data_IF_100276846839
#
_entry.id   IF_100276846839
#
_cell.length_a   1.000
_cell.length_b   1.000
_cell.length_c   1.000
_cell.angle_alpha   90.00
_cell.angle_beta   90.00
_cell.angle_gamma   90.00
#
_symmetry.space_group_name_H-M   'P 1'
#
loop_
_entity.id
_entity.type
_entity.pdbx_description
1 polymer ?
#
# COMPACT_ATOMS: atom_id res chain seq x y z
N UNK A 1 15.71 4.12 -2.14
CA UNK A 1 14.28 3.52 -1.10
C UNK A 1 13.22 4.06 -1.39
N UNK A 2 12.19 3.65 -1.45
CA UNK A 2 10.83 4.59 -1.98
C UNK A 2 9.76 3.33 -1.18
N UNK A 3 8.91 4.04 -0.08
CA UNK A 3 7.87 3.42 0.81
C UNK A 3 6.56 3.82 -0.17
N UNK A 4 5.87 2.56 -0.45
CA UNK A 4 4.36 2.85 -0.78
C UNK A 4 3.49 2.96 0.06
N UNK A 5 2.55 3.68 -0.42
CA UNK A 5 1.24 3.93 0.92
C UNK A 5 0.47 3.24 0.36
N UNK A 6 -0.71 3.13 1.03
CA UNK A 6 -1.90 2.46 1.06
C UNK A 6 -2.64 2.57 -0.08
N UNK A 7 -2.49 4.35 -0.43
CA UNK A 7 -3.59 4.96 -1.73
C UNK A 7 -3.15 4.03 -2.86
N UNK A 8 -1.70 3.98 -2.89
CA UNK A 8 -1.23 3.80 -4.34
C UNK A 8 -0.93 2.66 -4.66
N UNK A 9 -0.73 1.76 -3.27
CA UNK A 9 -1.01 0.01 -3.44
C UNK A 9 -2.41 -0.25 -3.81
N UNK A 10 -3.46 -0.25 -2.89
CA UNK A 10 -4.73 0.09 -3.53
C UNK A 10 -5.29 -0.17 -5.13
N UNK A 11 -4.70 1.15 -5.36
CA UNK A 11 -4.94 1.91 -6.68
C UNK A 11 -4.58 1.07 -7.58
N UNK A 12 -3.74 0.09 -7.70
CA UNK A 12 -2.33 -0.98 -8.23
C UNK A 12 -2.92 -1.97 -8.42
N UNK A 13 -3.72 -2.48 -7.13
CA UNK A 13 -4.47 -3.72 -7.23
C UNK A 13 -5.79 -3.64 -7.91
N UNK A 14 -6.87 -2.69 -8.81
CA UNK A 14 -7.89 -2.77 -9.12
C UNK A 14 -7.48 -3.15 -10.65
N UNK A 15 -8.31 -3.71 -11.22
CA UNK A 15 -8.27 -4.40 -12.47
C UNK A 15 -8.09 -3.94 -13.46
N UNK A 16 -7.98 -2.29 -13.23
CA UNK A 16 -8.10 -0.99 -14.07
C UNK A 16 -7.28 -0.03 -13.42
N UNK A 17 -6.18 -0.01 -12.92
CA UNK A 17 -5.58 1.00 -12.62
C UNK A 17 -5.86 2.12 -13.02
N UNK A 18 -5.38 3.09 -12.17
CA UNK A 18 -5.32 4.73 -12.61
C UNK A 18 -4.03 4.96 -13.40
N UNK A 19 -4.28 5.08 -14.54
CA UNK A 19 -2.70 5.72 -15.79
C UNK A 19 -1.74 5.89 -15.49
N UNK A 20 -1.94 7.17 -14.49
CA UNK A 20 -1.30 7.79 -13.88
C UNK A 20 0.05 7.10 -12.69
N UNK A 21 -0.80 6.15 -12.38
CA UNK A 21 -0.48 5.37 -11.17
C UNK A 21 0.33 4.60 -11.20
N UNK A 22 -0.08 3.73 -13.01
CA UNK A 22 0.58 2.71 -13.30
C UNK A 22 1.47 3.01 -13.92
N UNK A 23 1.64 3.84 -14.71
CA UNK A 23 3.22 4.25 -15.45
C UNK A 23 4.12 4.98 -14.32
N UNK A 24 3.32 5.46 -13.17
CA UNK A 24 4.80 5.80 -12.13
C UNK A 24 4.95 4.44 -11.77
N UNK A 25 4.12 4.00 -11.47
CA UNK A 25 4.88 2.20 -10.87
C UNK A 25 5.90 1.48 -12.06
N UNK A 26 5.54 1.78 -12.97
CA UNK A 26 6.68 0.95 -14.55
C UNK A 26 7.65 1.55 -14.49
N UNK A 27 7.97 2.45 -14.12
CA UNK A 27 9.19 3.77 -14.06
C UNK A 27 10.30 3.48 -12.73
N UNK A 28 9.42 3.04 -11.77
CA UNK A 28 10.36 2.84 -10.48
C UNK A 28 11.15 1.38 -10.48
N UNK A 29 12.63 1.33 -10.43
CA UNK A 29 13.30 -0.28 -10.14
C UNK A 29 12.57 -0.64 -8.92
N UNK A 30 12.03 -2.38 -9.06
CA UNK A 30 11.79 -2.80 -8.27
C UNK A 30 12.24 -3.48 -6.73
N UNK A 31 13.55 -3.34 -7.23
CA UNK A 31 14.06 -3.31 -5.51
C UNK A 31 14.29 -1.98 -4.92
N UNK A 32 13.69 -1.21 -5.38
CA UNK A 32 13.55 -0.34 -4.65
C UNK A 32 12.29 0.75 -3.95
N UNK A 33 11.44 -0.49 -4.06
CA UNK A 33 9.73 -0.33 -3.69
C UNK A 33 9.90 -1.50 -2.47
N UNK A 34 9.36 -0.34 -1.04
CA UNK A 34 9.35 -1.08 -0.11
C UNK A 34 7.86 -1.08 0.76
N UNK A 35 7.17 -2.34 0.91
CA UNK A 35 6.07 -2.19 1.44
C UNK A 35 5.63 -1.92 3.06
N UNK A 36 5.40 -0.87 3.95
CA UNK A 36 5.05 -1.40 4.93
C UNK A 36 4.08 -2.33 5.49
N UNK A 37 4.29 -3.00 6.93
CA UNK A 37 3.59 -4.33 6.89
C UNK A 37 2.24 -2.97 7.57
N UNK A 38 2.04 -1.96 7.82
CA UNK A 38 0.89 -1.40 8.15
C UNK A 38 -0.13 -1.39 6.95
N UNK A 39 0.90 -0.92 6.40
CA UNK A 39 -0.26 -1.08 4.48
C UNK A 39 -0.84 -2.13 4.72
N UNK A 40 0.11 -3.59 4.37
CA UNK A 40 -0.57 -4.74 4.52
C UNK A 40 -1.63 -4.77 5.04
N UNK A 41 -1.81 -5.08 6.57
CA UNK A 41 -2.36 -4.58 7.71
C UNK A 41 -3.84 -3.76 7.10
N UNK A 42 -3.72 -2.91 7.27
CA UNK A 42 -5.13 -2.02 6.37
C UNK A 42 -5.75 -2.76 4.94
N UNK A 43 -4.76 -3.22 4.39
CA UNK A 43 -5.12 -3.83 2.90
C UNK A 43 -6.02 -5.35 3.46
N UNK A 44 -5.69 -5.94 4.33
CA UNK A 44 -6.34 -7.47 4.70
C UNK A 44 -7.42 -6.79 5.46
N UNK A 45 -7.24 -5.82 6.29
CA UNK A 45 -8.57 -5.28 6.83
C UNK A 45 -9.66 -4.77 5.83
N UNK A 46 -9.16 -4.03 4.98
CA UNK A 46 -10.51 -3.59 3.81
C UNK A 46 -11.00 -4.69 3.25
N UNK A 47 -9.80 -5.40 2.73
CA UNK A 47 -10.59 -6.99 2.15
C UNK A 47 -11.45 -7.91 2.78
N UNK A 48 -11.46 -8.31 4.01
CA UNK A 48 -11.45 -9.19 4.79
C UNK A 48 -13.08 -8.41 5.10
N UNK A 49 -13.18 -7.14 5.53
CA UNK A 49 -14.27 -6.15 5.64
C UNK A 49 -14.94 -6.56 4.47
N UNK A 50 -15.32 -6.53 3.21
CA UNK A 50 -15.62 -6.85 2.29
C UNK A 50 -16.92 -7.81 2.59
N UNK A 51 -18.24 -7.92 1.26
CA UNK A 51 -18.64 -9.42 1.33
C UNK A 51 -18.48 -10.54 0.85
N UNK A 52 -18.67 -11.52 0.91
CA UNK A 52 -17.96 -12.44 0.38
C UNK A 52 -18.56 -13.03 -1.33
N UNK A 53 -17.71 -12.84 -2.36
CA UNK A 53 -18.13 -12.71 -3.49
C UNK A 53 -16.59 -12.66 -4.53
N UNK A 54 -16.92 -12.80 -5.42
CA UNK A 54 -15.75 -12.74 -6.38
C UNK A 54 -14.58 -11.24 -6.57
N UNK A 55 -15.10 -10.60 -5.77
CA UNK A 55 -14.37 -9.72 -5.75
C UNK A 55 -13.15 -9.45 -4.20
N UNK A 56 -13.97 -10.08 -3.33
CA UNK A 56 -13.45 -10.56 -2.15
C UNK A 56 -11.92 -11.08 -2.60
N UNK A 57 -12.36 -12.14 -3.36
CA UNK A 57 -11.38 -13.59 -3.39
C UNK A 57 -10.52 -12.71 -4.63
N UNK A 58 -10.76 -12.17 -5.44
CA UNK A 58 -9.91 -11.96 -6.28
C UNK A 58 -8.95 -10.65 -5.24
N UNK A 59 -8.99 -9.57 -5.07
CA UNK A 59 -8.23 -9.15 -3.92
C UNK A 59 -7.51 -9.17 -3.01
N UNK A 60 -8.18 -10.72 -2.06
CA UNK A 60 -6.98 -11.37 -1.91
C UNK A 60 -6.36 -12.29 -2.49
N UNK A 61 -5.97 -12.98 -3.79
CA UNK A 61 -5.55 -13.50 -3.92
C UNK A 61 -4.00 -12.41 -4.85
N UNK A 62 -4.91 -11.46 -5.38
CA UNK A 62 -3.93 -10.14 -5.39
C UNK A 62 -3.25 -9.95 -4.68
N UNK A 63 -3.03 -9.38 -3.53
CA UNK A 63 -2.68 -9.23 -2.46
C UNK A 63 -2.25 -10.45 -1.66
N UNK A 64 -1.93 -11.64 -1.69
CA UNK A 64 -1.21 -12.64 -1.66
C UNK A 64 -0.16 -12.60 -2.64
N UNK A 65 -0.16 -12.33 -3.72
CA UNK A 65 1.11 -12.22 -4.49
C UNK A 65 1.41 -11.22 -4.33
N UNK A 66 1.20 -9.89 -4.35
CA UNK A 66 2.03 -8.82 -3.61
C UNK A 66 3.27 -9.33 -2.68
N UNK A 67 1.89 -9.92 -1.66
CA UNK A 67 3.15 -10.25 -0.56
C UNK A 67 4.38 -10.80 -0.89
N UNK A 68 3.83 -12.10 -1.71
CA UNK A 68 4.67 -12.82 -2.11
C UNK A 68 6.38 -12.06 -2.93
N UNK A 69 5.87 -11.26 -3.97
CA UNK A 69 6.91 -10.53 -4.45
C UNK A 69 7.59 -9.66 -3.48
N UNK A 70 6.80 -8.66 -2.43
CA UNK A 70 7.66 -8.52 -1.48
C UNK A 70 7.98 -8.64 -0.33
N UNK A 71 8.54 -9.89 -0.31
CA UNK A 71 9.15 -10.99 0.96
C UNK A 71 10.05 -10.07 1.53
N UNK A 72 10.77 -9.99 0.71
CA UNK A 72 12.38 -9.22 1.48
C UNK A 72 12.53 -7.95 1.38
N UNK A 73 11.30 -6.85 1.06
CA UNK A 73 10.99 -5.83 1.05
C UNK A 73 9.62 -5.15 1.98
N UNK A 74 9.29 -5.97 2.90
CA UNK A 74 8.34 -5.41 3.94
C UNK A 74 9.27 -4.67 5.28
N UNK A 75 8.44 -3.59 5.34
CA UNK A 75 8.95 -2.75 6.37
C UNK A 75 8.39 -2.65 7.19
N UNK A 76 9.05 -3.23 8.95
CA UNK A 76 8.20 -3.49 10.12
C UNK A 76 7.55 -2.01 10.84
N UNK A 77 6.76 -2.36 11.14
CA UNK A 77 5.95 -0.55 11.54
C UNK A 77 6.18 -0.68 13.39
N UNK A 78 7.19 -0.54 13.81
CA UNK A 78 7.91 -0.35 15.16
C UNK A 78 7.48 0.83 15.84
N UNK A 79 8.47 1.35 16.78
CA UNK A 79 7.72 2.63 17.21
C UNK A 79 8.92 4.14 16.40
N UNK A 80 9.43 3.58 15.86
CA UNK A 80 10.20 4.42 15.38
C UNK A 80 9.66 5.05 13.86
N UNK A 81 9.50 3.52 13.18
CA UNK A 81 8.37 3.91 12.06
C UNK A 81 7.12 4.54 12.72
N UNK A 82 6.52 4.66 13.71
CA UNK A 82 5.40 5.13 14.22
C UNK A 82 5.19 6.50 13.95
N UNK A 83 6.93 6.98 15.02
CA UNK A 83 6.68 8.59 15.41
C UNK A 83 6.82 8.88 13.69
N UNK A 84 7.38 8.72 12.60
CA UNK A 84 7.77 9.04 11.73
C UNK A 84 6.43 9.61 11.01
N UNK A 85 5.33 7.97 10.92
CA UNK A 85 4.01 7.81 9.96
C UNK A 85 3.46 9.27 10.83
N UNK A 86 3.48 9.25 12.15
CA UNK A 86 2.64 10.44 13.23
C UNK A 86 3.02 11.91 12.18
N UNK A 87 4.49 12.17 12.20
CA UNK A 87 4.74 13.34 11.84
C UNK A 87 4.34 13.39 10.16
N UNK A 88 4.41 12.79 9.39
CA UNK A 88 4.10 13.08 8.07
C UNK A 88 2.21 12.93 8.12
N UNK A 89 2.11 12.13 9.15
CA UNK A 89 0.11 12.45 8.88
C UNK A 89 0.00 13.94 9.39
N UNK A 90 0.42 14.65 10.02
CA UNK A 90 0.44 16.27 10.83
C UNK A 90 1.08 17.02 9.49
N UNK A 91 2.11 16.50 9.17
CA UNK A 91 2.22 17.78 8.06
C UNK A 91 1.71 17.95 6.95
N UNK A 92 1.00 16.44 6.48
CA UNK A 92 -0.07 16.68 5.04
C UNK A 92 -1.03 17.17 5.70
N UNK A 93 -1.88 17.16 6.71
CA UNK A 93 -2.79 17.94 7.20
C UNK A 93 -2.53 19.43 7.17
N UNK A 94 -1.82 19.69 7.57
CA UNK A 94 -0.88 21.24 7.50
C UNK A 94 -1.25 21.74 6.29
N UNK A 95 -0.42 21.16 5.26
CA UNK A 95 -0.44 21.17 3.49
C UNK A 95 -1.90 21.01 2.88
N UNK A 96 -2.78 20.78 3.49
CA UNK A 96 -3.93 20.51 2.92
C UNK A 96 -4.06 19.40 2.00
N UNK A 97 -2.70 18.49 1.70
CA UNK A 97 -2.96 17.15 1.47
C UNK A 97 -3.54 16.23 2.04
N UNK A 98 -4.43 15.70 1.57
CA UNK A 98 -5.35 14.77 2.83
C UNK A 98 -4.25 13.91 3.09
N UNK A 99 -4.39 13.15 3.96
CA UNK A 99 -4.27 12.20 4.53
C UNK A 99 -4.52 10.61 4.30
N UNK A 100 -4.22 9.61 3.42
CA UNK A 100 -4.37 8.45 3.04
C UNK A 100 -4.59 7.40 3.98
#
# INVERSE_FOLDING_TARGET
MIVLDTNVVSEAMKPDPHPAVRAWLNNQVASTLYLPSVTIAELLFGIGALPAGKRKDMLAQTLDGLMGLFRDRVLPFDLDAARHYAVLAVTARRTGQGFP
#
